data_IF_819736992375
#
_entry.id   IF_819736992375
#
_cell.length_a   1.000
_cell.length_b   1.000
_cell.length_c   1.000
_cell.angle_alpha   90.00
_cell.angle_beta   90.00
_cell.angle_gamma   90.00
#
_symmetry.space_group_name_H-M   'P 1'
#
loop_
_entity.id
_entity.type
_entity.pdbx_description
1 polymer ?
#
# COMPACT_ATOMS: atom_id res chain seq x y z
N UNK A 1 24.75 -1.77 24.13
CA UNK A 1 24.50 -0.83 22.61
C UNK A 1 23.75 -0.17 22.92
N UNK A 2 21.92 -0.41 23.49
CA UNK A 2 21.27 0.70 23.50
C UNK A 2 21.58 1.99 24.03
N UNK A 3 22.18 2.09 25.06
CA UNK A 3 22.36 2.89 26.24
C UNK A 3 23.20 4.13 25.31
N UNK A 4 24.24 4.00 24.41
CA UNK A 4 25.12 4.41 23.43
C UNK A 4 23.91 5.30 22.90
N UNK A 5 23.30 4.68 21.60
CA UNK A 5 21.97 5.43 20.82
C UNK A 5 21.38 6.23 21.58
N UNK A 6 20.59 5.97 22.43
CA UNK A 6 19.75 7.14 23.39
C UNK A 6 20.71 8.49 23.68
N UNK A 7 21.41 8.26 24.29
CA UNK A 7 22.62 9.66 24.07
C UNK A 7 23.33 10.43 22.94
N UNK A 8 23.14 9.65 22.00
CA UNK A 8 23.42 10.21 20.25
C UNK A 8 22.10 11.13 19.58
N UNK A 9 21.28 9.97 19.88
CA UNK A 9 20.04 10.93 19.57
C UNK A 9 19.47 11.99 20.61
N UNK A 10 19.34 12.18 22.06
CA UNK A 10 19.63 13.26 22.51
C UNK A 10 20.46 14.69 22.09
N UNK A 11 21.34 14.23 21.70
CA UNK A 11 22.80 15.39 21.38
C UNK A 11 21.99 15.91 20.04
N UNK A 12 22.03 14.78 19.01
CA UNK A 12 20.68 15.54 17.94
C UNK A 12 19.61 16.73 18.15
N UNK A 13 19.03 15.88 18.92
CA UNK A 13 17.28 17.26 19.10
C UNK A 13 18.51 18.38 20.09
N UNK A 14 18.86 18.21 20.71
CA UNK A 14 19.49 19.72 21.16
C UNK A 14 20.53 20.62 20.39
N UNK A 15 20.96 19.87 19.51
CA UNK A 15 21.81 20.55 18.24
C UNK A 15 20.47 21.17 17.24
N UNK A 16 19.58 20.58 16.92
CA UNK A 16 18.51 20.75 16.31
C UNK A 16 17.89 22.01 17.07
N UNK A 17 17.23 21.90 17.75
CA UNK A 17 16.67 23.14 18.77
C UNK A 17 17.43 24.47 19.05
N UNK A 18 18.67 24.03 19.05
CA UNK A 18 19.49 25.65 19.33
C UNK A 18 19.88 26.08 18.14
N UNK A 19 19.78 24.98 16.60
CA UNK A 19 19.90 25.77 15.51
C UNK A 19 18.44 26.74 15.27
N UNK A 20 17.70 26.29 15.45
CA UNK A 20 16.06 26.84 15.61
C UNK A 20 15.74 28.32 16.45
N UNK A 21 16.80 27.92 17.38
CA UNK A 21 16.61 29.40 18.45
C UNK A 21 17.53 30.68 17.50
N UNK A 22 18.71 30.30 16.94
CA UNK A 22 19.50 31.15 16.32
C UNK A 22 19.05 31.57 14.53
N UNK A 23 17.26 31.04 14.42
CA UNK A 23 16.95 31.13 13.38
C UNK A 23 18.12 30.14 11.84
N UNK A 24 18.47 29.53 12.19
CA UNK A 24 19.26 29.29 10.75
C UNK A 24 18.32 27.86 11.34
N UNK A 25 18.59 26.95 9.58
CA UNK A 25 18.16 25.62 9.36
C UNK A 25 19.17 24.29 9.75
N UNK A 26 18.56 23.28 10.63
CA UNK A 26 19.32 21.99 11.20
C UNK A 26 20.12 21.76 10.01
N UNK A 27 20.68 21.78 8.70
CA UNK A 27 21.02 21.32 7.56
C UNK A 27 22.98 21.84 7.80
N UNK A 28 22.66 23.54 8.56
CA UNK A 28 23.68 24.39 8.30
C UNK A 28 24.84 24.19 10.01
N UNK A 29 23.93 23.12 10.74
CA UNK A 29 24.79 23.07 11.73
C UNK A 29 25.60 21.63 12.02
N UNK A 30 25.21 21.22 10.64
CA UNK A 30 25.36 19.41 11.29
C UNK A 30 24.61 18.74 11.41
N UNK A 31 23.81 18.58 11.85
CA UNK A 31 22.27 17.38 12.45
C UNK A 31 22.10 16.70 11.93
N UNK A 32 22.52 17.15 10.81
CA UNK A 32 21.96 15.70 9.71
C UNK A 32 22.94 15.02 9.71
N UNK A 33 24.19 15.04 10.05
CA UNK A 33 25.13 14.15 9.78
C UNK A 33 25.51 13.07 10.42
N UNK A 34 26.34 11.75 10.61
CA UNK A 34 26.97 10.83 11.09
C UNK A 34 27.49 11.05 12.55
N UNK A 35 27.35 10.17 13.06
CA UNK A 35 28.12 10.76 14.65
C UNK A 35 29.53 11.35 14.74
N UNK A 36 30.58 10.23 13.72
CA UNK A 36 31.34 10.73 13.46
C UNK A 36 31.87 11.73 12.88
N UNK A 37 31.01 12.33 11.96
CA UNK A 37 31.31 13.46 10.78
C UNK A 37 30.85 15.35 12.29
N UNK A 38 29.98 13.99 12.98
CA UNK A 38 29.36 15.90 13.70
C UNK A 38 30.60 16.07 14.53
N UNK A 39 31.20 14.56 15.00
CA UNK A 39 32.74 15.54 16.33
C UNK A 39 33.85 16.22 15.27
N UNK A 40 33.85 15.90 13.81
CA UNK A 40 34.63 16.51 12.78
C UNK A 40 34.34 17.66 12.24
N UNK A 41 32.95 18.22 12.01
CA UNK A 41 32.27 19.29 12.32
C UNK A 41 32.49 20.38 13.15
N UNK A 42 32.41 20.08 14.54
CA UNK A 42 32.41 20.80 15.75
C UNK A 42 33.76 20.95 16.24
N UNK A 43 34.84 20.43 15.48
CA UNK A 43 36.55 20.40 16.06
C UNK A 43 36.93 21.42 15.47
N UNK A 44 36.19 21.22 13.48
CA UNK A 44 36.62 22.51 12.43
C UNK A 44 36.34 23.90 13.23
N UNK A 45 34.84 23.83 13.71
CA UNK A 45 34.20 25.55 14.30
C UNK A 45 35.22 25.79 15.51
N UNK A 46 35.61 25.27 15.74
CA UNK A 46 36.38 25.60 17.46
C UNK A 46 37.98 25.95 17.31
N UNK A 47 38.45 26.20 15.86
CA UNK A 47 40.00 25.84 16.32
C UNK A 47 40.13 27.96 15.50
N UNK A 48 40.46 28.65 16.48
CA UNK A 48 41.55 29.81 16.19
C UNK A 48 42.50 29.51 15.94
N UNK A 49 42.55 29.26 14.65
CA UNK A 49 44.32 29.09 13.97
C UNK A 49 44.52 28.33 12.77
N UNK A 50 45.69 28.82 11.97
CA UNK A 50 45.97 28.45 10.86
C UNK A 50 45.53 26.41 10.45
N UNK A 51 45.12 26.40 8.68
CA UNK A 51 44.98 24.99 8.70
C UNK A 51 46.31 24.39 8.93
N UNK A 52 46.11 23.23 9.11
CA UNK A 52 47.25 21.94 8.79
C UNK A 52 47.13 22.08 7.14
N UNK A 53 48.25 21.65 7.27
CA UNK A 53 48.76 21.42 5.32
C UNK A 53 48.25 20.07 5.22
N UNK A 54 47.50 19.74 4.13
CA UNK A 54 47.30 18.38 3.64
C UNK A 54 45.37 18.44 2.97
N UNK A 55 45.05 19.33 2.22
CA UNK A 55 44.06 19.00 1.69
C UNK A 55 43.91 19.60 0.36
N UNK A 56 44.99 18.99 -0.56
CA UNK A 56 45.13 19.90 -2.10
C UNK A 56 43.58 19.73 -2.40
N UNK A 57 43.00 20.96 -2.87
CA UNK A 57 42.68 21.44 -3.77
C UNK A 57 43.19 22.06 -4.85
N UNK A 58 43.16 21.39 -6.07
CA UNK A 58 43.92 21.98 -7.31
C UNK A 58 42.45 22.14 -8.14
N UNK A 59 42.92 23.99 -8.11
CA UNK A 59 42.36 24.65 -9.07
C UNK A 59 42.77 24.61 -10.69
N UNK A 60 42.57 25.09 -11.55
CA UNK A 60 42.87 25.52 -12.92
C UNK A 60 44.03 26.68 -13.18
N UNK A 61 44.92 26.20 -14.11
CA UNK A 61 45.63 27.57 -15.01
C UNK A 61 46.83 26.53 -15.58
N UNK A 62 46.62 26.89 -16.88
CA UNK A 62 47.28 27.21 -17.97
C UNK A 62 49.53 27.52 -17.70
N UNK A 63 49.72 27.13 -18.71
CA UNK A 63 51.09 27.67 -18.92
C UNK A 63 52.62 26.85 -18.16
N UNK A 64 52.90 26.12 -18.69
CA UNK A 64 54.44 26.22 -19.00
C UNK A 64 55.02 25.14 -18.67
N UNK A 65 55.58 23.94 -19.28
CA UNK A 65 56.39 22.86 -19.72
C UNK A 65 56.38 21.87 -18.79
N UNK A 66 56.99 20.75 -19.32
CA UNK A 66 57.22 19.78 -20.60
C UNK A 66 56.54 18.97 -20.99
N UNK A 67 56.55 18.44 -22.43
CA UNK A 67 55.64 17.21 -22.85
C UNK A 67 55.55 15.90 -22.20
N UNK A 68 54.52 15.69 -21.62
CA UNK A 68 54.41 13.71 -21.97
C UNK A 68 54.36 13.12 -22.94
N UNK A 69 54.52 12.18 -23.06
CA UNK A 69 54.88 10.93 -23.62
C UNK A 69 53.53 10.88 -24.69
N UNK A 70 53.31 10.75 -26.05
CA UNK A 70 52.18 10.31 -27.16
C UNK A 70 51.30 8.88 -26.29
N UNK A 71 49.88 9.51 -26.30
CA UNK A 71 49.01 8.75 -25.98
C UNK A 71 49.15 6.83 -26.67
N UNK A 72 48.84 6.04 -25.80
CA UNK A 72 48.73 5.04 -26.25
C UNK A 72 47.04 4.79 -27.07
N UNK A 73 47.27 3.72 -27.49
CA UNK A 73 45.61 3.54 -28.47
C UNK A 73 44.71 3.44 -27.71
N UNK A 74 43.57 3.66 -28.21
CA UNK A 74 42.49 3.71 -27.57
C UNK A 74 41.60 1.97 -28.01
N UNK A 75 41.70 1.25 -26.53
CA UNK A 75 41.06 -0.20 -26.51
C UNK A 75 39.73 -0.05 -26.68
N UNK A 76 39.63 -0.76 -28.02
CA UNK A 76 38.12 -0.76 -28.26
C UNK A 76 37.25 -1.96 -27.09
N UNK A 77 36.07 -1.13 -27.06
CA UNK A 77 35.20 -1.82 -25.55
C UNK A 77 35.02 -3.29 -25.89
N UNK A 78 35.06 -4.32 -25.37
CA UNK A 78 34.33 -5.87 -25.66
C UNK A 78 33.09 -5.90 -25.85
N UNK A 79 33.28 -6.70 -26.64
CA UNK A 79 31.30 -7.03 -26.90
C UNK A 79 30.99 -7.22 -25.41
N UNK A 80 29.84 -6.48 -25.38
CA UNK A 80 28.84 -6.97 -23.84
C UNK A 80 28.46 -8.23 -24.73
N UNK A 81 28.59 -9.75 -23.98
CA UNK A 81 27.33 -10.85 -24.08
C UNK A 81 26.12 -10.45 -24.15
N UNK A 82 25.52 -10.23 -25.28
CA UNK A 82 23.51 -9.92 -24.78
C UNK A 82 23.55 -11.44 -24.06
N UNK A 83 22.44 -10.93 -23.46
CA UNK A 83 21.87 -12.01 -22.58
C UNK A 83 21.22 -13.57 -23.91
N UNK A 84 21.46 -14.37 -23.28
CA UNK A 84 20.89 -15.56 -24.56
C UNK A 84 19.04 -15.07 -24.52
N UNK A 85 18.49 -15.33 -25.70
CA UNK A 85 17.20 -15.60 -25.73
C UNK A 85 16.37 -16.35 -25.26
N UNK A 86 15.72 -16.11 -24.21
CA UNK A 86 15.09 -17.11 -23.54
C UNK A 86 14.26 -17.90 -24.61
N UNK A 87 14.18 -19.08 -23.90
CA UNK A 87 13.20 -19.99 -24.76
C UNK A 87 11.79 -19.49 -25.27
N UNK A 88 11.38 -19.90 -26.22
CA UNK A 88 9.55 -19.24 -26.68
C UNK A 88 8.39 -20.10 -25.79
N UNK A 89 8.22 -18.90 -24.24
CA UNK A 89 7.05 -19.57 -23.53
C UNK A 89 6.79 -18.86 -22.22
N UNK A 90 5.57 -18.08 -22.23
CA UNK A 90 5.34 -16.94 -21.41
C UNK A 90 5.46 -15.73 -21.32
N UNK A 91 5.63 -14.90 -22.25
CA UNK A 91 5.77 -13.33 -21.66
C UNK A 91 5.85 -13.15 -20.23
N UNK A 92 7.02 -13.10 -19.71
CA UNK A 92 7.24 -12.42 -18.31
C UNK A 92 6.62 -10.98 -18.37
N UNK A 93 5.17 -11.22 -17.74
CA UNK A 93 4.64 -9.54 -17.70
C UNK A 93 5.89 -9.25 -16.38
N UNK A 94 6.01 -7.60 -16.72
CA UNK A 94 7.18 -7.16 -16.00
C UNK A 94 6.79 -7.07 -14.23
N UNK A 95 7.71 -7.18 -13.71
CA UNK A 95 7.18 -6.51 -12.25
C UNK A 95 6.62 -5.60 -11.74
N UNK A 96 6.81 -4.37 -12.62
CA UNK A 96 6.12 -3.14 -12.80
C UNK A 96 4.16 -3.73 -13.27
N UNK A 97 4.15 -4.44 -13.92
CA UNK A 97 2.78 -4.99 -14.64
C UNK A 97 1.87 -5.91 -13.76
N UNK A 98 2.68 -6.62 -13.22
CA UNK A 98 2.77 -7.84 -11.65
C UNK A 98 2.27 -6.89 -10.75
N UNK A 99 2.74 -5.75 -10.08
CA UNK A 99 2.38 -4.79 -9.34
C UNK A 99 1.18 -3.63 -9.19
N UNK A 100 0.88 -3.86 -10.57
CA UNK A 100 0.20 -3.03 -11.34
C UNK A 100 -1.20 -3.68 -11.74
N UNK A 101 -1.29 -5.02 -11.57
CA UNK A 101 -2.50 -5.72 -11.98
C UNK A 101 -2.59 -5.97 -10.32
N UNK A 102 -2.02 -6.62 -9.21
CA UNK A 102 -2.17 -6.49 -7.91
C UNK A 102 -2.82 -5.16 -7.22
N UNK A 103 -2.59 -3.85 -7.82
CA UNK A 103 -2.82 -2.79 -6.93
C UNK A 103 -4.26 -2.39 -7.65
N UNK A 104 -4.74 -2.93 -8.84
CA UNK A 104 -5.73 -2.37 -9.49
C UNK A 104 -6.50 -3.58 -8.71
N UNK A 105 -6.24 -5.63 -8.62
CA UNK A 105 -7.10 -6.05 -8.23
C UNK A 105 -7.72 -5.69 -6.48
N UNK A 106 -6.70 -5.12 -5.96
CA UNK A 106 -6.62 -4.64 -4.31
C UNK A 106 -6.97 -3.54 -4.04
N UNK A 107 -7.26 -2.94 -4.88
CA UNK A 107 -8.19 -1.28 -5.16
C UNK A 107 -6.99 -0.16 -4.47
N UNK A 108 -5.55 -0.47 -4.71
CA UNK A 108 -4.39 0.27 -3.77
C UNK A 108 -3.59 0.91 -4.77
N UNK A 109 -2.91 2.00 -4.56
CA UNK A 109 -1.79 2.70 -5.35
C UNK A 109 -0.17 1.92 -5.81
N UNK A 110 0.40 2.21 -6.16
CA UNK A 110 1.72 1.00 -6.42
C UNK A 110 2.42 1.09 -5.66
N UNK A 111 2.77 1.44 -4.96
CA UNK A 111 3.84 1.45 -3.83
C UNK A 111 3.08 0.65 -2.58
N UNK A 112 1.96 0.87 -2.61
CA UNK A 112 1.15 -0.29 -1.44
C UNK A 112 1.15 -1.44 -2.10
N UNK A 113 0.97 -1.48 -3.06
CA UNK A 113 0.60 -2.89 -4.04
C UNK A 113 2.18 -3.77 -3.45
N UNK A 114 3.22 -3.10 -4.27
CA UNK A 114 4.64 -3.14 -4.12
C UNK A 114 5.00 -3.96 -2.91
N UNK A 115 4.81 -3.09 -1.89
CA UNK A 115 5.29 -3.31 -0.51
C UNK A 115 4.21 -4.62 0.37
N UNK A 116 2.49 -4.91 -0.24
CA UNK A 116 1.63 -6.18 -0.34
C UNK A 116 2.28 -7.17 -0.84
N UNK A 117 2.58 -6.90 -1.90
CA UNK A 117 3.05 -8.11 -2.79
C UNK A 117 4.68 -9.09 -2.33
N UNK A 118 5.05 -8.06 -1.67
CA UNK A 118 6.59 -8.22 -1.39
C UNK A 118 6.16 -9.42 0.11
N UNK A 119 5.62 -8.63 0.66
CA UNK A 119 4.95 -9.38 2.15
C UNK A 119 4.54 -11.18 2.18
N UNK A 120 3.35 -10.37 0.81
CA UNK A 120 2.65 -11.76 0.24
C UNK A 120 3.60 -13.17 0.20
N UNK A 121 4.52 -12.87 -0.59
CA UNK A 121 5.34 -13.55 -1.67
C UNK A 121 6.22 -14.34 -0.37
N UNK A 122 7.08 -13.53 0.50
CA UNK A 122 7.74 -13.78 1.26
C UNK A 122 7.11 -14.49 2.81
N UNK A 123 5.93 -14.09 3.58
CA UNK A 123 5.26 -15.27 4.00
C UNK A 123 4.83 -16.63 3.31
N UNK A 124 4.29 -16.36 2.29
CA UNK A 124 3.62 -17.59 1.37
C UNK A 124 5.33 -18.53 1.70
N UNK A 125 5.94 -18.07 1.09
CA UNK A 125 7.97 -18.99 0.83
C UNK A 125 7.54 -19.06 2.35
N UNK A 126 7.82 -18.87 2.93
CA UNK A 126 8.11 -19.16 4.24
C UNK A 126 7.18 -20.49 5.31
N UNK A 127 5.62 -20.09 4.90
CA UNK A 127 4.81 -21.64 4.80
C UNK A 127 4.98 -22.29 4.49
N UNK A 128 5.85 -22.64 3.05
CA UNK A 128 6.05 -23.70 2.26
C UNK A 128 6.91 -24.34 2.36
N UNK A 129 6.74 -25.20 2.14
CA UNK A 129 8.25 -26.72 2.05
C UNK A 129 9.73 -26.07 1.41
N UNK A 130 10.46 -26.69 1.44
CA UNK A 130 11.75 -26.29 0.48
C UNK A 130 11.49 -26.17 -0.79
N UNK A 131 11.58 -27.32 -1.14
CA UNK A 131 11.01 -27.31 -2.88
C UNK A 131 10.08 -26.69 -3.75
N UNK A 132 8.93 -26.09 -2.80
CA UNK A 132 7.79 -25.28 -3.12
C UNK A 132 8.08 -24.12 -3.07
N UNK A 133 9.06 -23.58 -2.06
CA UNK A 133 8.90 -22.56 -1.62
C UNK A 133 9.95 -22.32 -2.75
N UNK A 134 11.10 -22.37 -3.18
CA UNK A 134 12.03 -22.39 -4.85
C UNK A 134 11.54 -22.22 -5.39
N UNK A 135 10.41 -22.64 -5.88
CA UNK A 135 9.43 -22.75 -7.41
C UNK A 135 8.97 -21.62 -7.09
N UNK A 136 8.15 -21.27 -6.38
CA UNK A 136 7.18 -19.79 -6.04
C UNK A 136 8.75 -18.45 -6.26
N UNK A 137 10.14 -19.10 -5.34
CA UNK A 137 10.88 -17.92 -5.79
C UNK A 137 11.29 -17.57 -7.35
N UNK A 138 11.44 -18.73 -7.72
CA UNK A 138 11.96 -18.66 -9.24
C UNK A 138 11.02 -18.43 -10.11
N UNK A 139 9.81 -18.44 -10.10
CA UNK A 139 8.83 -18.27 -11.00
C UNK A 139 7.90 -16.47 -10.79
N UNK A 140 8.16 -15.74 -9.46
CA UNK A 140 8.65 -14.54 -9.32
C UNK A 140 9.51 -13.80 -9.23
N UNK A 141 9.46 -12.22 -10.10
CA UNK A 141 10.85 -11.41 -10.25
C UNK A 141 11.35 -11.11 -8.71
N UNK A 142 12.60 -11.41 -8.86
CA UNK A 142 13.16 -10.81 -7.71
C UNK A 142 12.93 -10.48 -7.36
N UNK A 143 12.86 -9.14 -7.62
CA UNK A 143 12.49 -7.67 -6.81
C UNK A 143 11.28 -8.00 -5.35
N UNK A 144 10.90 -9.14 -5.83
CA UNK A 144 9.11 -9.42 -4.62
C UNK A 144 10.25 -9.93 -3.35
N UNK A 145 11.11 -10.73 -4.00
CA UNK A 145 12.04 -11.64 -2.60
C UNK A 145 13.04 -11.48 -2.51
N UNK A 146 13.92 -10.12 -2.93
CA UNK A 146 14.95 -10.26 -2.07
C UNK A 146 15.32 -9.19 -1.17
N UNK A 147 14.34 -8.93 -0.37
CA UNK A 147 13.77 -8.14 0.40
C UNK A 147 13.55 -8.90 1.58
N UNK A 148 14.24 -9.01 2.22
CA UNK A 148 14.60 -9.89 4.05
C UNK A 148 14.08 -9.04 5.09
N UNK A 149 12.95 -8.76 5.91
CA UNK A 149 12.85 -8.32 7.10
C UNK A 149 14.01 -8.16 7.91
N UNK A 150 14.35 -7.22 8.66
CA UNK A 150 15.50 -7.04 9.56
C UNK A 150 14.66 -7.72 10.82
N UNK A 151 13.93 -8.11 11.33
CA UNK A 151 13.54 -9.45 12.11
C UNK A 151 13.02 -10.63 11.91
N UNK A 152 13.46 -10.93 10.34
CA UNK A 152 13.26 -12.38 10.05
C UNK A 152 11.53 -12.55 9.84
N UNK A 153 10.92 -13.41 9.24
CA UNK A 153 10.09 -14.06 8.83
C UNK A 153 9.66 -15.24 9.39
N UNK A 154 8.50 -15.34 10.06
CA UNK A 154 7.90 -16.40 11.02
C UNK A 154 7.09 -17.31 10.01
N UNK A 155 7.38 -18.57 10.33
CA UNK A 155 6.46 -19.70 9.59
C UNK A 155 5.23 -19.68 10.66
N UNK A 156 4.20 -19.41 9.57
CA UNK A 156 2.90 -19.91 10.39
C UNK A 156 2.08 -20.68 9.23
N UNK A 157 1.12 -22.00 9.33
CA UNK A 157 0.78 -22.37 8.50
C UNK A 157 -1.10 -22.02 8.63
N UNK A 158 -1.07 -21.41 9.33
CA UNK A 158 -2.71 -21.41 9.24
C UNK A 158 -2.92 -20.12 8.86
N UNK A 159 -4.04 -19.83 8.65
CA UNK A 159 -4.60 -17.97 7.84
C UNK A 159 -4.32 -17.03 9.04
N UNK A 160 -5.17 -17.42 10.23
CA UNK A 160 -4.19 -15.81 11.38
C UNK A 160 -3.04 -15.24 11.25
N UNK A 161 -2.18 -16.46 11.55
CA UNK A 161 -0.88 -16.77 11.87
C UNK A 161 -0.09 -15.90 10.37
N UNK A 162 -0.58 -16.08 9.35
CA UNK A 162 0.02 -16.03 7.94
C UNK A 162 -0.28 -14.49 7.95
N UNK A 163 -1.58 -14.18 7.84
CA UNK A 163 -2.56 -12.66 7.83
C UNK A 163 -1.62 -11.92 9.07
N UNK A 164 -0.89 -12.29 10.03
CA UNK A 164 -0.55 -11.36 10.92
C UNK A 164 1.12 -11.17 10.71
N UNK A 165 1.30 -11.86 9.87
CA UNK A 165 2.88 -11.74 9.24
C UNK A 165 2.65 -10.72 8.08
N UNK A 166 1.61 -11.36 7.40
CA UNK A 166 1.40 -10.15 5.97
C UNK A 166 1.33 -8.50 6.47
N UNK A 167 0.18 -8.22 7.35
CA UNK A 167 0.06 -7.83 8.26
C UNK A 167 1.42 -7.04 8.65
N UNK A 168 2.58 -7.78 9.70
CA UNK A 168 3.56 -7.01 10.23
C UNK A 168 4.11 -6.25 9.26
N UNK A 169 4.56 -7.10 7.71
CA UNK A 169 5.89 -6.68 7.07
C UNK A 169 4.96 -5.68 6.04
N UNK A 170 3.90 -5.35 6.25
CA UNK A 170 2.84 -4.60 4.68
C UNK A 170 2.88 -3.16 5.77
N UNK A 171 2.61 -3.01 6.96
CA UNK A 171 1.89 -1.92 8.13
C UNK A 171 0.47 -1.76 7.59
N UNK A 172 -0.45 -3.13 7.49
CA UNK A 172 -1.60 -2.97 6.80
C UNK A 172 -2.45 -3.80 7.88
N UNK A 173 -3.85 -3.59 7.88
CA UNK A 173 -4.94 -3.94 9.20
C UNK A 173 -5.04 -5.58 8.57
N UNK A 174 -5.38 -6.43 9.13
CA UNK A 174 -5.55 -7.68 9.00
C UNK A 174 -6.55 -8.20 8.05
N UNK A 175 -7.70 -7.53 7.27
CA UNK A 175 -8.52 -7.36 6.21
C UNK A 175 -7.65 -6.92 5.40
N UNK A 176 -7.09 -5.97 5.25
CA UNK A 176 -6.28 -5.38 4.23
C UNK A 176 -5.55 -5.91 3.89
N UNK A 177 -4.84 -7.00 4.44
CA UNK A 177 -3.34 -8.06 4.70
C UNK A 177 -4.16 -9.14 3.50
N UNK A 178 -5.06 -9.35 3.98
CA UNK A 178 -5.95 -10.57 3.47
C UNK A 178 -6.29 -10.30 2.20
N UNK A 179 -7.04 -9.16 1.89
CA UNK A 179 -7.46 -8.43 0.06
C UNK A 179 -6.17 -8.44 -0.68
N UNK A 180 -4.95 -8.04 -0.12
CA UNK A 180 -3.93 -7.70 -0.57
C UNK A 180 -2.96 -9.23 -1.29
N UNK A 181 -3.16 -10.20 -0.21
CA UNK A 181 -2.82 -11.47 -0.03
C UNK A 181 -3.65 -12.57 -1.34
N UNK A 182 -4.64 -11.97 -1.47
CA UNK A 182 -5.42 -12.48 -2.21
C UNK A 182 -5.67 -12.55 -3.85
N UNK A 183 -5.47 -10.82 -4.09
CA UNK A 183 -5.58 -10.43 -5.27
C UNK A 183 -3.75 -10.42 -5.54
N UNK A 184 -2.90 -11.10 -4.52
CA UNK A 184 -1.46 -11.26 -5.25
C UNK A 184 -1.25 -13.04 -5.58
N UNK A 185 -2.30 -13.81 -5.28
CA UNK A 185 -2.46 -15.10 -5.45
C UNK A 185 -3.23 -15.16 -6.71
N UNK A 186 -4.18 -14.83 -6.84
CA UNK A 186 -5.22 -14.52 -8.01
C UNK A 186 -4.65 -13.60 -9.36
N UNK A 187 -3.45 -13.23 -8.60
CA UNK A 187 -2.56 -12.32 -10.32
C UNK A 187 -1.29 -13.91 -10.49
N UNK A 188 -0.81 -14.21 -9.56
CA UNK A 188 -0.03 -15.14 -9.78
C UNK A 188 -0.29 -16.18 -10.50
N UNK A 189 -1.98 -16.79 -9.87
CA UNK A 189 -2.54 -18.12 -10.29
C UNK A 189 -2.99 -17.98 -11.79
N UNK A 190 -3.43 -16.73 -11.76
CA UNK A 190 -3.70 -15.92 -13.31
C UNK A 190 -2.83 -15.78 -14.46
N UNK A 191 -1.73 -15.64 -14.14
CA UNK A 191 -0.46 -16.05 -14.76
C UNK A 191 0.70 -17.29 -15.00
N UNK A 192 0.17 -17.83 -14.40
CA UNK A 192 1.06 -19.51 -14.77
C UNK A 192 -0.32 -19.85 -13.32
N UNK A 193 -1.42 -20.99 -13.57
CA UNK A 193 -1.95 -21.90 -12.98
C UNK A 193 -1.79 -22.96 -12.48
N UNK A 194 -0.69 -23.67 -13.49
CA UNK A 194 0.31 -24.73 -13.24
C UNK A 194 1.29 -24.49 -11.94
N UNK A 195 1.88 -23.19 -11.62
CA UNK A 195 2.84 -22.55 -10.62
C UNK A 195 1.86 -23.40 -9.30
N UNK A 196 0.86 -22.17 -9.02
CA UNK A 196 0.01 -22.10 -8.21
C UNK A 196 -0.68 -23.52 -7.94
N UNK A 197 -0.94 -24.60 -8.86
CA UNK A 197 -2.11 -25.69 -8.70
C UNK A 197 -0.57 -26.55 -8.37
N UNK A 198 0.49 -26.46 -8.42
CA UNK A 198 2.02 -27.43 -8.04
C UNK A 198 2.33 -26.87 -6.72
N UNK A 199 2.01 -25.61 -6.25
CA UNK A 199 2.01 -25.73 -4.48
C UNK A 199 1.38 -26.31 -3.63
N UNK A 200 2.28 -27.11 -3.01
CA UNK A 200 1.86 -27.59 -1.50
C UNK A 200 1.51 -26.60 -0.41
N UNK A 201 0.43 -25.82 -0.99
CA UNK A 201 0.05 -24.83 0.57
C UNK A 201 -0.63 -25.70 1.52
N UNK A 202 -0.10 -25.57 2.83
CA UNK A 202 -0.87 -25.52 4.05
C UNK A 202 -2.39 -25.73 4.10
N UNK A 203 -2.83 -26.80 4.24
CA UNK A 203 -4.52 -26.75 4.67
C UNK A 203 -5.59 -25.55 4.75
N UNK A 204 -4.69 -24.86 6.04
CA UNK A 204 -5.01 -23.09 6.54
C UNK A 204 -4.94 -22.66 5.87
N UNK A 205 -4.15 -22.21 4.45
CA UNK A 205 -4.25 -21.39 3.39
C UNK A 205 -5.11 -21.49 2.42
N UNK A 206 -5.71 -22.73 2.07
CA UNK A 206 -6.33 -23.11 0.85
C UNK A 206 -7.51 -22.24 0.75
N UNK A 207 -8.08 -21.58 1.45
CA UNK A 207 -8.52 -21.01 1.79
C UNK A 207 -8.45 -19.53 0.68
N UNK A 208 -6.93 -18.66 1.02
CA UNK A 208 -6.80 -17.74 0.21
C UNK A 208 -6.51 -18.05 -1.69
N UNK A 209 -6.21 -19.63 -1.81
CA UNK A 209 -6.26 -20.05 -3.03
C UNK A 209 -7.47 -20.37 -4.12
N UNK A 210 -8.11 -20.64 -3.54
CA UNK A 210 -9.85 -21.08 -3.81
C UNK A 210 -9.98 -19.82 -4.56
N UNK A 211 -10.36 -19.83 -5.97
CA UNK A 211 -11.03 -18.40 -6.36
C UNK A 211 -12.39 -18.11 -6.07
N UNK A 212 -12.60 -17.05 -4.66
CA UNK A 212 -13.20 -16.97 -4.36
C UNK A 212 -14.56 -16.91 -5.11
N UNK A 213 -15.60 -18.22 -4.87
CA UNK A 213 -16.97 -18.45 -5.38
C UNK A 213 -17.38 -17.01 -6.13
N UNK A 214 -17.55 -16.95 -7.08
CA UNK A 214 -18.56 -16.44 -7.59
C UNK A 214 -20.08 -16.85 -7.62
N UNK A 215 -20.82 -16.41 -6.32
CA UNK A 215 -22.68 -16.76 -6.34
C UNK A 215 -22.29 -18.32 -5.31
N UNK A 216 -22.78 -18.13 -4.14
CA UNK A 216 -22.89 -18.78 -3.29
C UNK A 216 -23.58 -18.40 -1.65
N UNK A 217 -24.61 -17.75 -1.86
CA UNK A 217 -25.35 -17.39 -0.66
C UNK A 217 -25.94 -18.20 -0.15
N UNK A 218 -25.55 -18.62 0.88
CA UNK A 218 -25.98 -19.06 2.20
C UNK A 218 -25.21 -18.74 2.72
N UNK A 219 -25.54 -18.59 4.51
CA UNK A 219 -24.69 -18.42 5.31
C UNK A 219 -23.68 -19.65 6.02
N UNK A 220 -22.68 -19.17 5.81
CA UNK A 220 -21.67 -20.39 6.73
C UNK A 220 -20.46 -19.00 7.43
N UNK A 221 -20.14 -19.01 8.44
CA UNK A 221 -19.52 -18.12 9.49
C UNK A 221 -17.99 -17.85 9.05
N UNK A 222 -18.26 -17.03 7.90
CA UNK A 222 -16.77 -16.58 7.39
C UNK A 222 -16.98 -14.40 7.32
N UNK A 223 -16.29 -13.98 7.87
CA UNK A 223 -17.02 -13.03 7.51
C UNK A 223 -16.31 -11.84 6.45
N UNK A 224 -16.95 -12.72 5.10
CA UNK A 224 -15.90 -12.19 3.37
C UNK A 224 -17.67 -11.68 3.50
N UNK A 225 -18.20 -10.55 3.25
CA UNK A 225 -19.41 -9.97 2.31
C UNK A 225 -19.38 -10.36 0.88
N UNK A 226 -19.80 -11.59 0.13
CA UNK A 226 -19.76 -11.41 -0.98
C UNK A 226 -20.70 -10.31 -2.13
N UNK A 227 -19.73 -9.83 -3.19
CA UNK A 227 -20.04 -8.74 -4.00
C UNK A 227 -21.31 -9.46 -4.80
N UNK A 228 -22.55 -8.33 -4.64
CA UNK A 228 -23.64 -8.72 -5.56
C UNK A 228 -23.67 -8.71 -6.99
N UNK A 229 -24.06 -9.90 -7.51
CA UNK A 229 -24.35 -10.19 -9.13
C UNK A 229 -25.10 -9.20 -9.58
N UNK A 230 -24.75 -8.35 -10.67
CA UNK A 230 -25.57 -7.55 -11.57
C UNK A 230 -26.92 -8.04 -11.36
N UNK A 231 -27.66 -9.22 -11.76
CA UNK A 231 -29.09 -9.78 -11.23
C UNK A 231 -29.49 -9.06 -10.17
N UNK A 232 -29.06 -9.30 -9.06
CA UNK A 232 -28.87 -8.97 -7.71
C UNK A 232 -29.09 -7.45 -7.49
N UNK A 233 -28.08 -6.91 -8.60
CA UNK A 233 -28.14 -5.07 -7.92
C UNK A 233 -29.42 -4.48 -8.85
N UNK A 234 -29.71 -5.14 -9.87
CA UNK A 234 -30.95 -4.57 -10.54
C UNK A 234 -32.52 -4.59 -9.38
N UNK A 235 -32.36 -6.27 -8.80
CA UNK A 235 -33.40 -6.13 -8.67
C UNK A 235 -33.05 -5.44 -7.11
N UNK A 236 -32.20 -5.24 -6.28
CA UNK A 236 -32.24 -4.27 -5.13
C UNK A 236 -32.22 -2.49 -5.37
N UNK A 237 -31.58 -2.17 -6.55
CA UNK A 237 -31.91 -1.07 -7.05
C UNK A 237 -33.85 -0.64 -7.53
N UNK A 238 -34.40 -1.99 -8.03
CA UNK A 238 -35.74 -2.15 -8.37
C UNK A 238 -36.58 -1.63 -6.77
N UNK A 239 -35.85 -1.45 -5.23
CA UNK A 239 -36.40 -1.13 -4.19
C UNK A 239 -35.67 -0.45 -3.81
N UNK A 240 -34.59 0.53 -4.37
CA UNK A 240 -34.40 1.62 -3.87
C UNK A 240 -34.53 2.65 -5.11
N UNK A 241 -35.68 3.47 -5.50
CA UNK A 241 -36.16 4.41 -6.45
C UNK A 241 -35.45 5.49 -6.69
N UNK A 242 -34.70 5.89 -5.44
CA UNK A 242 -33.82 7.53 -5.38
C UNK A 242 -32.50 7.00 -5.36
N UNK A 243 -32.09 5.81 -5.63
CA UNK A 243 -30.62 5.51 -5.76
C UNK A 243 -30.33 5.28 -7.08
N UNK A 244 -28.98 4.95 -7.40
CA UNK A 244 -28.55 4.96 -9.34
C UNK A 244 -27.21 4.29 -8.44
N UNK A 245 -26.96 3.25 -9.24
CA UNK A 245 -25.78 2.20 -8.87
C UNK A 245 -24.80 2.28 -10.46
N UNK A 246 -23.63 1.67 -10.52
CA UNK A 246 -22.98 1.32 -11.27
C UNK A 246 -22.17 0.15 -10.84
N UNK A 247 -22.46 -0.39 -10.17
CA UNK A 247 -21.65 -2.09 -9.45
C UNK A 247 -20.72 -1.93 -8.82
N UNK A 248 -20.31 -0.44 -8.40
CA UNK A 248 -19.22 -0.14 -7.37
C UNK A 248 -20.07 1.11 -6.02
N UNK A 249 -20.86 1.85 -6.20
CA UNK A 249 -21.22 2.80 -5.72
C UNK A 249 -22.55 2.63 -5.80
N UNK A 250 -22.94 3.05 -4.60
CA UNK A 250 -24.90 3.97 -4.70
C UNK A 250 -24.95 5.23 -4.79
N UNK A 251 -25.81 5.52 -5.25
CA UNK A 251 -25.68 7.01 -5.57
C UNK A 251 -26.87 7.76 -4.90
N UNK A 252 -27.39 8.57 -4.10
CA UNK A 252 -28.91 9.32 -3.89
C UNK A 252 -28.61 10.67 -3.96
N UNK A 253 -28.93 11.30 -4.31
CA UNK A 253 -29.23 12.99 -4.83
C UNK A 253 -30.43 13.30 -3.35
N UNK A 254 -30.32 14.69 -2.40
CA UNK A 254 -31.18 14.96 -1.78
C UNK A 254 -30.86 16.33 -2.23
N UNK A 255 -32.35 16.88 -2.15
CA UNK A 255 -32.37 18.33 -2.92
C UNK A 255 -33.69 19.05 -1.61
N UNK A 256 -32.91 19.80 -0.69
CA UNK A 256 -33.89 20.30 0.57
C UNK A 256 -33.47 21.48 0.65
N UNK A 257 -34.72 22.55 1.05
CA UNK A 257 -33.95 23.80 2.04
C UNK A 257 -32.91 23.46 3.16
N UNK A 258 -31.63 24.78 2.93
CA UNK A 258 -30.39 24.51 3.94
C UNK A 258 -30.40 23.40 5.02
N UNK A 259 -32.23 24.13 5.91
CA UNK A 259 -31.90 24.17 7.11
C UNK A 259 -32.98 22.80 7.44
N UNK A 260 -32.97 22.32 6.26
CA UNK A 260 -34.10 21.29 6.40
C UNK A 260 -32.97 19.75 5.99
N UNK A 261 -32.33 20.54 5.23
CA UNK A 261 -31.44 19.37 4.88
C UNK A 261 -30.34 18.95 6.18
N UNK A 262 -29.77 20.03 6.73
CA UNK A 262 -28.81 20.20 7.76
C UNK A 262 -29.82 18.66 8.79
N UNK A 263 -31.14 19.12 9.45
CA UNK A 263 -31.49 18.23 9.90
C UNK A 263 -31.47 16.89 9.64
N UNK A 264 -31.74 16.57 8.03
CA UNK A 264 -32.19 15.53 7.51
C UNK A 264 -30.28 14.39 7.54
N UNK A 265 -29.77 15.62 7.05
CA UNK A 265 -27.95 14.75 7.48
C UNK A 265 -27.40 14.66 8.62
N UNK A 266 -28.30 15.60 9.78
CA UNK A 266 -28.22 14.58 11.11
C UNK A 266 -28.22 13.56 11.70
N UNK A 267 -29.38 13.15 11.16
CA UNK A 267 -30.06 12.06 11.02
C UNK A 267 -29.32 10.75 10.58
N UNK A 268 -29.09 11.43 8.92
CA UNK A 268 -28.34 10.48 8.57
C UNK A 268 -27.13 9.64 9.12
N UNK A 269 -26.07 10.60 9.63
CA UNK A 269 -24.88 10.81 10.75
C UNK A 269 -25.52 10.03 11.86
N UNK A 270 -26.60 9.32 12.27
CA UNK A 270 -26.97 8.81 13.62
C UNK A 270 -27.01 7.46 13.11
N UNK A 271 -27.32 6.98 11.61
CA UNK A 271 -27.48 5.44 11.23
C UNK A 271 -25.81 4.82 11.41
N UNK A 272 -24.64 5.67 11.25
CA UNK A 272 -23.36 5.18 11.98
C UNK A 272 -23.24 4.59 13.38
N UNK A 273 -24.03 5.51 14.34
CA UNK A 273 -24.70 4.58 15.58
C UNK A 273 -24.75 3.23 15.25
N UNK A 274 -25.78 3.13 14.88
CA UNK A 274 -26.56 1.94 14.77
C UNK A 274 -26.33 0.84 13.85
N UNK A 275 -25.91 1.08 12.84
CA UNK A 275 -25.25 0.11 11.93
C UNK A 275 -23.60 0.14 12.08
N UNK A 276 -23.15 1.29 12.35
CA UNK A 276 -21.59 0.65 12.40
C UNK A 276 -21.39 1.56 11.16
N UNK A 277 -21.69 1.63 10.53
CA UNK A 277 -21.52 2.18 8.76
C UNK A 277 -22.59 3.48 7.98
N UNK A 278 -21.96 4.26 7.72
CA UNK A 278 -22.14 5.86 6.92
C UNK A 278 -21.91 5.76 5.66
N UNK A 279 -23.09 6.53 4.65
CA UNK A 279 -22.60 7.08 3.76
C UNK A 279 -21.50 8.36 3.37
N UNK A 280 -20.37 7.98 2.71
CA UNK A 280 -20.12 9.83 2.40
C UNK A 280 -20.98 10.23 2.05
N UNK A 281 -20.82 11.62 2.24
CA UNK A 281 -21.73 12.64 2.44
C UNK A 281 -20.53 14.16 1.56
N UNK A 282 -21.46 14.18 0.38
CA UNK A 282 -21.18 15.63 -0.74
C UNK A 282 -22.05 16.35 -0.30
N UNK A 283 -21.43 17.90 -0.39
CA UNK A 283 -22.72 19.00 0.20
C UNK A 283 -21.73 19.62 -1.04
N UNK A 284 -22.17 19.62 -2.43
CA UNK A 284 -22.09 20.64 -3.51
C UNK A 284 -22.51 22.12 -2.99
N UNK A 285 -23.69 22.14 -2.74
CA UNK A 285 -24.25 23.61 -2.24
C UNK A 285 -24.78 23.63 -0.96
N UNK A 286 -25.58 24.33 -0.27
CA UNK A 286 -26.39 24.36 1.04
C UNK A 286 -27.40 23.88 0.68
N UNK A 287 -28.18 23.46 0.00
CA UNK A 287 -29.73 22.90 -0.49
C UNK A 287 -29.60 21.74 -1.14
N UNK A 288 -28.18 21.45 -1.33
CA UNK A 288 -28.40 19.63 -2.01
C UNK A 288 -27.18 18.94 -1.57
N UNK A 289 -27.49 17.56 -0.88
CA UNK A 289 -26.45 16.64 -0.78
C UNK A 289 -26.19 15.46 -1.88
N UNK A 290 -25.26 14.89 -1.61
CA UNK A 290 -24.90 13.50 -2.65
C UNK A 290 -24.18 12.77 -1.69
N UNK A 291 -25.12 11.58 -1.36
CA UNK A 291 -25.01 10.33 -0.14
C UNK A 291 -24.40 9.27 -1.12
N UNK A 292 -23.13 8.89 -1.23
CA UNK A 292 -22.57 7.84 -1.83
C UNK A 292 -22.25 7.00 -1.07
N UNK A 293 -22.93 5.65 -0.93
CA UNK A 293 -22.85 4.20 -0.16
C UNK A 293 -21.74 3.44 -1.07
N UNK A 294 -20.45 3.05 -0.77
CA UNK A 294 -19.34 2.25 -1.30
C UNK A 294 -19.00 1.27 -0.19
N UNK A 295 -18.40 0.15 -0.06
CA UNK A 295 -17.81 -0.74 0.62
C UNK A 295 -16.48 -0.46 0.00
N UNK A 296 -15.12 0.08 0.85
CA UNK A 296 -14.22 -0.09 0.22
C UNK A 296 -13.41 -1.55 0.36
N UNK A 297 -13.90 -2.41 0.51
CA UNK A 297 -13.34 -3.80 0.88
C UNK A 297 -13.73 -4.47 -0.21
N UNK A 298 -14.95 -4.56 -1.60
CA UNK A 298 -15.23 -5.12 -2.65
C UNK A 298 -15.03 -3.84 -4.17
N UNK A 299 -14.13 -3.99 -4.48
CA UNK A 299 -14.53 -3.23 -5.60
C UNK A 299 -16.18 -2.71 -6.35
N UNK A 300 -16.59 -3.45 -5.64
CA UNK A 300 -18.58 -3.92 -5.93
C UNK A 300 -18.76 -3.55 -4.98
N UNK A 301 -20.35 -3.71 -5.25
CA UNK A 301 -21.49 -3.39 -3.68
C UNK A 301 -22.00 -4.78 -3.39
N UNK A 302 -22.20 -4.82 -1.68
CA UNK A 302 -22.38 -5.97 -1.18
C UNK A 302 -23.76 -5.76 -0.69
N UNK A 303 -24.25 -6.77 0.09
CA UNK A 303 -25.60 -7.00 0.45
C UNK A 303 -25.56 -5.48 1.37
N UNK A 304 -24.74 -5.67 2.91
CA UNK A 304 -24.79 -4.70 3.53
C UNK A 304 -24.43 -2.89 2.89
N UNK A 305 -23.99 -2.85 1.75
CA UNK A 305 -23.96 -1.47 1.09
C UNK A 305 -25.65 -1.30 1.18
N UNK A 306 -26.74 -2.02 0.28
CA UNK A 306 -27.69 -2.17 0.25
C UNK A 306 -28.38 -1.85 1.10
N UNK A 307 -28.35 -2.45 2.15
CA UNK A 307 -28.96 -2.48 3.56
C UNK A 307 -28.52 -0.81 4.45
N UNK A 308 -27.40 -0.57 4.12
CA UNK A 308 -27.05 0.98 4.75
C UNK A 308 -27.66 1.86 3.58
N UNK A 309 -28.13 1.50 2.27
CA UNK A 309 -28.93 2.55 1.72
C UNK A 309 -30.45 2.57 2.16
N UNK A 310 -30.90 1.24 2.29
CA UNK A 310 -32.21 1.38 3.29
C UNK A 310 -32.11 1.94 4.30
N UNK A 311 -31.21 1.88 5.12
CA UNK A 311 -31.60 2.59 6.65
C UNK A 311 -31.00 3.88 6.68
N UNK A 312 -30.38 4.43 5.42
CA UNK A 312 -30.38 5.91 5.05
C UNK A 312 -32.07 6.46 4.57
N UNK A 313 -32.52 5.66 3.73
CA UNK A 313 -33.65 6.09 2.67
C UNK A 313 -34.99 5.97 4.51
N UNK A 314 -35.10 5.17 5.08
CA UNK A 314 -35.47 5.59 6.32
C UNK A 314 -35.51 6.50 7.67
N UNK A 315 -33.97 7.09 7.74
CA UNK A 315 -33.50 7.99 7.95
C UNK A 315 -34.25 9.31 7.68
N UNK A 316 -33.93 9.55 6.08
CA UNK A 316 -34.14 11.01 5.52
C UNK A 316 -36.07 10.95 5.48
N UNK A 317 -36.78 9.63 5.63
CA UNK A 317 -38.09 9.59 5.36
C UNK A 317 -39.31 9.95 6.95
N UNK A 318 -37.59 9.47 7.75
CA UNK A 318 -38.09 9.99 9.42
C UNK A 318 -38.04 11.31 9.69
N UNK A 319 -37.04 11.43 9.34
CA UNK A 319 -36.51 12.98 9.23
C UNK A 319 -37.85 13.98 8.41
N UNK A 320 -37.92 13.96 7.40
CA UNK A 320 -38.82 13.79 6.27
C UNK A 320 -40.93 14.56 6.99
N UNK A 321 -40.83 13.30 7.89
CA UNK A 321 -42.25 12.70 8.30
C UNK A 321 -42.42 13.83 9.86
N UNK A 322 -41.14 14.84 9.66
CA UNK A 322 -40.93 15.53 10.72
C UNK A 322 -40.89 16.97 10.82
N UNK A 323 -41.40 17.00 9.43
CA UNK A 323 -41.72 18.24 8.85
C UNK A 323 -42.94 19.17 7.93
N UNK A 324 -44.13 17.97 8.61
CA UNK A 324 -45.27 18.41 7.94
C UNK A 324 -45.91 18.80 9.21
N UNK A 325 -45.14 19.13 10.67
CA UNK A 325 -45.44 19.62 11.71
C UNK A 325 -45.55 21.36 12.08
#
# INVERSE_FOLDING_TARGET
MRKQMEGDNQRRRALARQARERGRQASETGASLSASKQLTHLDTGRRSGPLPAGSRHKADSTRGGPAPPPAGVPERPRPRTAPEPAAPGITAMGYRELVDEIGRRAGVDFRTAKVGAEATVLALAWALGEADRQRLLTAVPSSLHDVVPVDGIERHADLPGFLTEVSRMSGRSPEQARRQAEATLATLAARDADLVESLHVPDGLRELLEPGDVGGGVVGASTVTAPLTQAQLRAALADLPYWSGDGRSLTRTVELPADNLDRVLDRVEQVREDIGRSPRIGRPDPGTAVLTVFSGAADAITAPDVELAHAVDAAIDEAGAGMTG
#
